data_IF_693265660775
#
_entry.id   IF_693265660775
#
_cell.length_a   1.000
_cell.length_b   1.000
_cell.length_c   1.000
_cell.angle_alpha   90.00
_cell.angle_beta   90.00
_cell.angle_gamma   90.00
#
_symmetry.space_group_name_H-M   'P 1'
#
loop_
_entity.id
_entity.type
_entity.pdbx_description
1 polymer ?
#
# COMPACT_ATOMS: atom_id res chain seq x y z
N UNK A 1 12.75 119.83 -15.97
CA UNK A 1 13.29 118.77 -16.98
C UNK A 1 14.27 117.25 -16.15
N UNK A 2 13.59 116.91 -15.61
CA UNK A 2 13.10 114.92 -16.01
C UNK A 2 14.50 114.18 -16.04
N UNK A 3 13.70 112.62 -15.73
CA UNK A 3 14.35 111.47 -16.30
C UNK A 3 15.32 110.68 -15.73
N UNK A 4 15.39 110.07 -15.11
CA UNK A 4 14.20 108.77 -14.58
C UNK A 4 15.38 107.25 -14.61
N UNK A 5 15.00 106.63 -13.90
CA UNK A 5 15.53 105.23 -13.96
C UNK A 5 17.06 104.83 -13.35
N UNK A 6 16.51 104.24 -12.07
CA UNK A 6 16.94 103.48 -11.38
C UNK A 6 16.25 102.25 -11.12
N UNK A 7 16.88 101.16 -11.47
CA UNK A 7 16.36 99.92 -12.50
C UNK A 7 16.13 99.11 -10.92
N UNK A 8 15.30 99.12 -10.86
CA UNK A 8 14.37 97.79 -9.35
C UNK A 8 14.96 96.67 -9.45
N UNK A 9 15.85 95.84 -8.51
CA UNK A 9 16.75 94.99 -9.16
C UNK A 9 15.64 93.59 -8.36
N UNK A 10 15.52 92.48 -9.57
CA UNK A 10 14.38 91.85 -9.17
C UNK A 10 14.58 90.79 -7.79
N UNK A 11 13.43 90.85 -7.17
CA UNK A 11 14.08 89.91 -5.78
C UNK A 11 13.78 88.57 -6.30
N UNK A 12 14.76 87.87 -5.57
CA UNK A 12 14.70 86.19 -6.35
C UNK A 12 13.77 85.51 -4.69
N UNK A 13 12.51 85.08 -5.67
CA UNK A 13 11.78 84.30 -4.66
C UNK A 13 12.42 83.12 -4.73
N UNK A 14 12.92 82.59 -4.08
CA UNK A 14 13.78 81.06 -3.70
C UNK A 14 12.61 80.21 -3.64
N UNK A 15 11.99 79.66 -4.68
CA UNK A 15 11.09 78.47 -4.03
C UNK A 15 11.77 77.04 -3.71
N UNK A 16 11.79 77.00 -2.16
CA UNK A 16 12.60 75.46 -1.62
C UNK A 16 12.11 74.45 -2.32
N UNK A 17 12.15 73.85 -3.25
CA UNK A 17 11.70 72.77 -3.60
C UNK A 17 11.97 71.52 -3.02
N UNK A 18 10.87 71.15 -1.70
CA UNK A 18 11.64 69.60 -1.39
C UNK A 18 10.41 68.50 -1.81
N UNK A 19 11.10 68.23 -2.99
CA UNK A 19 10.49 67.57 -3.27
C UNK A 19 11.13 65.78 -3.12
N UNK A 20 10.90 65.23 -2.34
CA UNK A 20 11.86 63.93 -2.57
C UNK A 20 11.89 63.06 -3.53
N UNK A 21 13.11 63.29 -3.75
CA UNK A 21 13.56 62.73 -5.23
C UNK A 21 13.18 61.68 -5.69
N UNK A 22 11.96 61.58 -7.09
CA UNK A 22 11.33 60.76 -7.46
C UNK A 22 12.53 59.15 -7.78
N UNK A 23 13.77 59.82 -8.38
CA UNK A 23 14.58 59.02 -8.53
C UNK A 23 14.97 57.91 -7.13
N UNK A 24 14.70 57.83 -5.78
CA UNK A 24 15.38 57.13 -4.80
C UNK A 24 14.18 56.66 -4.56
N UNK A 25 12.61 55.95 -5.28
CA UNK A 25 11.72 54.97 -5.41
C UNK A 25 12.42 53.80 -5.74
N UNK A 26 13.36 53.95 -7.12
CA UNK A 26 13.43 52.76 -7.41
C UNK A 26 14.23 52.22 -6.68
N UNK A 27 15.11 52.98 -5.77
CA UNK A 27 16.35 52.14 -5.06
C UNK A 27 15.57 51.52 -3.87
N UNK A 28 14.68 52.23 -2.58
CA UNK A 28 13.37 51.90 -2.21
C UNK A 28 12.64 49.88 -2.67
N UNK A 29 12.43 50.17 -3.87
CA UNK A 29 11.56 49.64 -4.15
C UNK A 29 12.32 47.93 -4.60
N UNK A 30 13.72 48.47 -5.06
CA UNK A 30 14.69 47.22 -5.13
C UNK A 30 14.99 46.61 -4.03
N UNK A 31 15.13 47.27 -2.65
CA UNK A 31 15.27 46.91 -1.36
C UNK A 31 13.98 46.12 -0.80
N UNK A 32 13.27 46.36 -0.90
CA UNK A 32 12.26 45.79 -0.81
C UNK A 32 11.75 44.46 -1.93
N UNK A 33 11.63 44.34 -2.76
CA UNK A 33 12.17 43.25 -3.56
C UNK A 33 12.84 42.00 -3.18
N UNK A 34 14.22 42.46 -2.84
CA UNK A 34 15.30 41.59 -2.41
C UNK A 34 14.59 40.94 -1.22
N UNK A 35 14.66 42.25 -0.17
CA UNK A 35 13.76 41.72 1.01
C UNK A 35 12.47 40.54 1.10
N UNK A 36 12.33 40.75 -0.07
CA UNK A 36 10.87 39.77 0.02
C UNK A 36 11.14 38.75 -0.17
N UNK A 37 12.16 38.82 -1.13
CA UNK A 37 12.60 37.13 -1.70
C UNK A 37 13.16 36.43 -0.94
N UNK A 38 14.24 37.18 -0.29
CA UNK A 38 15.10 36.87 1.14
C UNK A 38 14.01 36.03 2.17
N UNK A 39 12.81 37.06 2.90
CA UNK A 39 11.86 36.79 3.32
C UNK A 39 11.49 35.10 2.73
N UNK A 40 10.66 34.96 1.65
CA UNK A 40 10.19 34.21 0.62
C UNK A 40 10.81 32.91 0.92
N UNK A 41 11.84 32.76 0.79
CA UNK A 41 13.32 32.12 0.58
C UNK A 41 13.97 31.10 1.73
N UNK A 42 13.49 31.96 3.15
CA UNK A 42 13.40 32.01 4.39
C UNK A 42 12.35 31.24 4.97
N UNK A 43 11.40 31.67 4.66
CA UNK A 43 10.19 30.90 5.07
C UNK A 43 9.46 29.86 4.45
N UNK A 44 10.14 29.20 3.88
CA UNK A 44 9.83 28.22 2.95
C UNK A 44 10.98 26.96 3.57
N UNK A 45 11.62 27.15 3.85
CA UNK A 45 13.07 26.07 4.16
C UNK A 45 12.23 25.55 5.59
N UNK A 46 12.58 24.20 5.51
CA UNK A 46 11.83 22.89 6.72
C UNK A 46 13.55 22.77 7.31
N UNK A 47 13.27 22.06 8.47
CA UNK A 47 14.23 21.64 9.41
C UNK A 47 15.35 20.97 8.48
N UNK A 48 17.01 21.47 9.13
CA UNK A 48 18.08 20.62 8.55
C UNK A 48 17.84 19.42 9.91
N UNK A 49 18.28 18.46 9.44
CA UNK A 49 18.38 17.22 9.94
C UNK A 49 19.78 16.23 9.16
N UNK A 50 20.60 15.68 10.47
CA UNK A 50 21.80 14.52 10.39
C UNK A 50 21.13 13.21 10.36
N UNK A 51 21.69 12.84 9.40
CA UNK A 51 21.24 11.15 9.42
C UNK A 51 22.62 10.16 9.31
N UNK A 52 22.70 9.58 10.52
CA UNK A 52 23.70 8.65 10.69
C UNK A 52 23.80 7.09 9.79
N UNK A 53 24.77 6.47 8.76
CA UNK A 53 24.60 5.39 8.44
C UNK A 53 25.42 4.42 8.76
N UNK A 54 25.71 3.40 8.72
CA UNK A 54 26.84 2.33 8.34
C UNK A 54 27.31 2.13 7.07
N UNK A 55 26.53 2.17 5.92
CA UNK A 55 26.55 2.05 4.52
C UNK A 55 25.73 3.28 4.09
N UNK A 56 26.56 4.04 2.92
CA UNK A 56 26.60 5.07 2.25
C UNK A 56 26.12 4.56 0.70
N UNK A 57 26.09 3.13 0.41
CA UNK A 57 26.34 2.98 -1.04
C UNK A 57 25.14 3.68 -1.73
N UNK A 58 25.07 4.13 -3.02
CA UNK A 58 23.92 4.78 -3.74
C UNK A 58 23.49 6.18 -2.93
N UNK A 59 23.96 6.47 -1.86
CA UNK A 59 22.97 7.88 -1.56
C UNK A 59 23.97 8.75 -2.00
N UNK A 60 22.89 10.03 -2.77
CA UNK A 60 24.10 10.90 -3.09
C UNK A 60 23.43 12.45 -3.07
N UNK A 61 24.17 13.02 -2.57
CA UNK A 61 23.87 14.97 -2.63
C UNK A 61 23.03 15.46 -3.36
N UNK A 62 22.07 15.90 -3.69
CA UNK A 62 21.41 17.05 -4.40
C UNK A 62 20.31 15.79 -5.10
N UNK A 63 20.29 14.26 -4.44
CA UNK A 63 19.74 13.64 -5.29
C UNK A 63 18.71 12.47 -4.61
N UNK A 64 19.50 11.87 -3.50
CA UNK A 64 18.57 11.18 -3.12
C UNK A 64 17.67 11.84 -2.31
N UNK A 65 16.25 11.53 -2.41
CA UNK A 65 15.39 12.22 -1.94
C UNK A 65 14.81 11.29 -0.48
N UNK A 66 13.98 12.49 0.77
CA UNK A 66 13.51 11.57 1.47
C UNK A 66 12.07 11.59 1.51
N UNK A 67 11.48 10.53 1.81
CA UNK A 67 10.23 10.21 1.07
C UNK A 67 9.30 9.44 2.65
N UNK A 68 7.91 10.13 2.75
CA UNK A 68 6.92 9.50 3.54
C UNK A 68 5.98 8.91 2.89
N UNK A 69 5.91 7.58 2.97
CA UNK A 69 4.60 6.91 2.18
C UNK A 69 4.45 6.90 0.79
N UNK A 70 5.45 7.19 0.36
CA UNK A 70 5.71 7.11 -1.33
C UNK A 70 6.04 8.94 -1.61
N UNK A 71 5.83 9.73 -1.02
CA UNK A 71 5.87 11.25 -1.28
C UNK A 71 6.86 11.42 -0.95
N UNK A 72 7.55 12.17 -1.69
CA UNK A 72 8.46 13.17 -1.42
C UNK A 72 8.82 14.41 -0.39
N UNK A 73 9.24 14.69 1.01
CA UNK A 73 9.13 15.85 2.08
C UNK A 73 10.24 16.10 2.58
N UNK A 74 11.45 15.57 1.80
CA UNK A 74 12.96 16.90 1.80
C UNK A 74 14.08 15.80 0.69
N UNK A 75 15.29 16.32 0.76
CA UNK A 75 16.09 16.47 0.25
C UNK A 75 17.45 16.01 1.08
N UNK A 76 18.50 15.31 0.65
CA UNK A 76 19.87 14.93 0.96
C UNK A 76 20.65 15.95 0.45
N UNK A 77 21.29 17.21 1.42
CA UNK A 77 21.99 17.83 0.92
C UNK A 77 23.51 17.73 0.94
N UNK A 78 23.96 17.15 1.60
CA UNK A 78 25.41 16.92 1.32
C UNK A 78 25.85 15.33 2.08
N UNK A 79 26.90 14.36 1.59
CA UNK A 79 27.14 12.75 2.26
C UNK A 79 28.65 13.47 2.58
N UNK A 80 29.04 13.14 3.65
CA UNK A 80 30.29 12.44 3.80
C UNK A 80 30.62 11.74 5.12
N UNK A 81 31.66 10.97 4.93
CA UNK A 81 32.20 10.15 6.16
C UNK A 81 32.76 10.94 7.33
N UNK A 82 32.35 10.16 8.63
CA UNK A 82 32.29 10.20 9.94
C UNK A 82 33.77 11.13 10.08
N UNK A 83 34.53 11.21 10.81
CA UNK A 83 36.32 11.36 11.39
C UNK A 83 36.85 10.07 11.17
N UNK A 84 36.27 8.74 12.11
CA UNK A 84 37.06 7.50 11.58
C UNK A 84 36.68 6.76 10.78
N UNK A 85 35.94 7.15 9.40
CA UNK A 85 36.12 6.75 8.17
C UNK A 85 34.77 5.98 8.27
N UNK A 86 34.55 5.46 9.58
CA UNK A 86 33.36 4.29 9.90
C UNK A 86 31.43 4.24 9.70
N UNK A 87 31.18 5.54 9.90
CA UNK A 87 29.88 5.84 9.37
C UNK A 87 29.64 7.02 8.12
N UNK A 88 28.68 6.92 7.57
CA UNK A 88 28.53 7.65 6.71
C UNK A 88 27.15 8.77 7.22
N UNK A 89 27.51 10.07 7.04
CA UNK A 89 26.86 11.15 7.98
C UNK A 89 26.14 11.74 6.88
N UNK A 90 24.99 12.24 6.63
CA UNK A 90 23.96 12.85 5.73
C UNK A 90 23.52 13.75 6.33
N UNK A 91 23.45 15.47 5.72
CA UNK A 91 22.74 16.24 6.07
C UNK A 91 21.97 16.04 5.13
N UNK A 92 20.14 16.45 5.70
CA UNK A 92 19.33 16.68 4.64
C UNK A 92 18.51 17.64 5.25
N UNK A 93 17.61 18.46 4.19
CA UNK A 93 16.57 19.38 4.66
C UNK A 93 15.40 18.67 4.12
N UNK A 94 14.43 18.40 5.37
CA UNK A 94 13.21 18.75 5.23
C UNK A 94 12.23 19.60 4.75
N UNK A 95 11.11 19.79 4.00
CA UNK A 95 10.29 20.20 3.78
C UNK A 95 9.40 21.14 4.99
N UNK A 96 8.54 22.50 4.65
CA UNK A 96 8.47 22.92 5.30
C UNK A 96 6.98 22.22 6.71
N UNK A 97 6.18 21.68 5.25
CA UNK A 97 4.73 20.72 6.01
C UNK A 97 5.38 19.08 6.63
N UNK A 98 6.58 18.98 6.48
CA UNK A 98 7.16 17.86 7.03
C UNK A 98 8.32 17.94 8.32
N UNK A 99 7.75 18.54 9.02
CA UNK A 99 8.85 19.36 10.19
C UNK A 99 8.28 18.09 11.40
N UNK A 100 7.19 17.70 11.33
CA UNK A 100 6.70 16.86 12.14
C UNK A 100 7.55 15.28 12.12
N UNK A 101 7.80 14.94 11.13
CA UNK A 101 8.72 13.72 10.51
C UNK A 101 10.24 13.97 11.43
N UNK A 102 11.11 15.26 11.80
CA UNK A 102 12.18 15.42 12.84
C UNK A 102 11.47 15.83 14.44
N UNK A 103 10.99 14.50 15.03
CA UNK A 103 10.83 14.32 16.20
C UNK A 103 11.67 13.02 16.85
N UNK A 104 11.92 13.28 17.81
CA UNK A 104 12.31 12.06 18.66
C UNK A 104 11.43 10.99 18.65
N UNK A 105 12.23 9.51 18.36
CA UNK A 105 11.42 8.48 17.78
C UNK A 105 11.28 8.28 16.24
N UNK A 106 11.98 9.11 15.38
CA UNK A 106 11.36 9.05 14.18
C UNK A 106 12.24 8.51 13.46
N UNK A 107 12.04 7.42 12.77
CA UNK A 107 12.78 6.02 11.90
C UNK A 107 13.12 6.64 10.42
N UNK A 108 14.61 6.41 10.09
CA UNK A 108 15.02 6.99 8.84
C UNK A 108 15.62 5.58 7.89
N UNK A 109 15.48 4.91 6.97
CA UNK A 109 15.79 3.93 6.77
C UNK A 109 16.31 4.31 4.90
N UNK A 110 16.83 3.38 4.47
CA UNK A 110 17.50 3.44 2.91
C UNK A 110 16.82 2.37 2.35
N UNK A 111 15.89 2.80 1.48
CA UNK A 111 15.01 1.96 0.37
C UNK A 111 15.94 1.59 -1.00
N UNK A 112 16.54 0.28 -1.14
CA UNK A 112 17.08 -0.07 -1.97
C UNK A 112 16.17 -0.55 -3.22
N UNK A 113 16.46 -0.84 -4.58
CA UNK A 113 16.28 -1.44 -5.43
C UNK A 113 16.62 -3.23 -4.96
N UNK A 114 15.59 -3.87 -4.69
CA UNK A 114 15.59 -5.45 -4.85
C UNK A 114 15.28 -6.46 -6.26
N UNK A 115 16.14 -6.89 -6.46
CA UNK A 115 15.72 -7.77 -7.33
C UNK A 115 15.52 -9.43 -7.19
N UNK A 116 14.07 -10.02 -6.53
CA UNK A 116 13.48 -11.26 -6.41
C UNK A 116 13.26 -11.58 -7.57
N UNK A 117 12.94 -13.28 -6.97
CA UNK A 117 12.35 -14.14 -7.83
C UNK A 117 11.48 -13.92 -8.64
N UNK A 118 10.73 -13.06 -7.97
CA UNK A 118 9.29 -12.78 -7.61
C UNK A 118 9.27 -11.65 -8.67
N UNK A 119 9.31 -10.83 -9.08
CA UNK A 119 9.11 -9.57 -9.78
C UNK A 119 10.46 -8.43 -8.88
N UNK A 120 10.50 -7.31 -10.14
CA UNK A 120 11.78 -6.87 -9.29
C UNK A 120 10.94 -5.45 -8.33
N UNK A 121 11.24 -5.12 -7.36
CA UNK A 121 10.69 -4.31 -6.63
C UNK A 121 11.60 -2.99 -6.57
N UNK A 122 11.15 -1.57 -6.45
CA UNK A 122 11.70 -0.90 -6.46
C UNK A 122 12.28 -0.33 -8.15
N UNK A 123 11.77 -0.57 -9.12
CA UNK A 123 11.92 -0.10 -10.03
C UNK A 123 12.06 1.24 -10.43
N UNK A 124 11.20 1.94 -9.85
CA UNK A 124 11.62 3.77 -9.52
C UNK A 124 13.04 4.02 -9.29
N UNK A 125 13.75 3.15 -8.47
CA UNK A 125 15.07 3.50 -8.29
C UNK A 125 15.79 2.72 -8.90
N UNK A 126 15.72 2.26 -9.78
CA UNK A 126 16.86 1.83 -11.04
C UNK A 126 16.82 3.20 -12.11
N UNK A 127 15.97 3.95 -12.49
CA UNK A 127 15.86 4.89 -12.85
C UNK A 127 16.47 6.74 -12.19
N UNK A 128 16.22 6.49 -11.05
CA UNK A 128 16.14 7.12 -9.51
C UNK A 128 17.05 7.25 -8.75
N UNK A 129 17.57 6.04 -8.78
CA UNK A 129 18.22 5.46 -7.37
C UNK A 129 17.56 5.48 -6.24
N UNK A 130 18.73 4.99 -5.35
CA UNK A 130 17.75 4.46 -3.67
C UNK A 130 17.35 5.89 -2.61
N UNK A 131 16.47 5.92 -2.26
CA UNK A 131 15.95 7.19 -1.46
C UNK A 131 15.70 6.83 0.37
N UNK A 132 15.40 7.40 0.84
CA UNK A 132 15.33 7.71 2.41
C UNK A 132 13.84 7.58 2.73
N UNK A 133 13.60 6.51 3.31
CA UNK A 133 12.32 6.33 3.32
C UNK A 133 12.03 7.17 5.30
N UNK A 134 11.06 7.53 5.94
CA UNK A 134 10.80 7.80 6.95
C UNK A 134 9.62 7.43 7.75
N UNK A 135 9.34 7.23 9.08
CA UNK A 135 8.28 6.99 9.80
C UNK A 135 8.37 7.80 10.90
N UNK A 136 7.27 8.76 11.43
CA UNK A 136 6.91 9.28 12.82
C UNK A 136 7.34 8.60 13.81
N UNK A 137 7.73 9.45 14.91
CA UNK A 137 8.04 8.73 16.13
C UNK A 137 6.79 9.08 16.98
N UNK A 138 6.29 8.35 17.93
CA UNK A 138 5.49 8.68 18.98
C UNK A 138 5.68 9.85 19.44
N UNK A 139 6.55 10.44 20.02
CA UNK A 139 7.07 11.86 20.78
C UNK A 139 6.82 12.87 19.51
N UNK A 140 6.45 13.94 20.23
CA UNK A 140 6.33 15.36 19.09
C UNK A 140 7.75 16.04 19.64
N UNK A 141 8.87 15.58 20.45
CA UNK A 141 9.86 16.30 20.79
C UNK A 141 10.41 16.32 19.57
N UNK A 142 11.19 18.34 19.13
CA UNK A 142 11.89 17.98 18.20
C UNK A 142 13.08 17.28 18.44
N UNK A 143 13.95 17.00 17.34
CA UNK A 143 15.16 16.35 16.97
C UNK A 143 15.87 16.72 15.94
N UNK A 144 17.34 16.90 15.80
CA UNK A 144 18.12 16.81 14.60
C UNK A 144 19.01 15.97 14.52
N UNK A 145 19.01 15.36 14.73
CA UNK A 145 19.91 13.92 14.76
C UNK A 145 19.16 12.77 14.56
N UNK A 146 19.49 11.93 13.69
CA UNK A 146 18.94 10.36 13.20
C UNK A 146 20.19 9.20 13.46
N UNK A 147 19.65 7.75 14.00
CA UNK A 147 20.80 7.00 13.74
C UNK A 147 20.15 6.42 12.18
N UNK A 148 19.97 6.31 10.88
CA UNK A 148 19.61 5.63 9.70
C UNK A 148 19.71 4.21 10.23
N UNK A 149 18.42 3.30 10.03
CA UNK A 149 18.49 2.02 10.00
C UNK A 149 18.53 1.40 8.36
N UNK A 150 18.90 0.34 7.99
CA UNK A 150 19.62 -0.32 7.01
C UNK A 150 18.38 -0.67 6.05
N UNK A 151 17.50 -1.52 6.78
CA UNK A 151 16.02 -1.44 6.24
C UNK A 151 14.85 -0.66 7.11
N UNK A 152 13.76 -1.24 6.34
CA UNK A 152 12.28 -0.20 7.27
C UNK A 152 12.50 -1.27 8.35
N UNK A 153 11.93 -0.44 9.15
CA UNK A 153 11.82 -1.09 10.98
C UNK A 153 10.26 -2.17 10.55
N UNK A 154 9.85 -3.12 10.96
CA UNK A 154 8.93 -3.56 11.07
C UNK A 154 7.47 -2.89 10.63
N UNK A 155 6.20 -2.95 10.71
CA UNK A 155 5.11 -1.99 10.74
C UNK A 155 4.89 -1.71 12.38
N UNK A 156 4.59 -0.45 12.55
CA UNK A 156 4.16 -0.15 14.24
C UNK A 156 3.15 -0.94 14.12
N UNK A 157 2.68 -0.76 15.26
CA UNK A 157 1.18 -1.16 15.89
C UNK A 157 0.36 -0.17 15.61
N UNK A 158 0.73 0.45 14.64
CA UNK A 158 -0.40 2.03 13.96
C UNK A 158 -0.65 1.98 12.76
N UNK A 159 -0.25 0.89 12.03
CA UNK A 159 -0.87 0.49 10.42
C UNK A 159 -2.05 -0.59 10.78
N UNK A 160 -3.14 -0.42 10.18
CA UNK A 160 -4.59 -0.65 10.09
C UNK A 160 -4.33 -2.25 9.15
N UNK A 161 -4.66 -3.06 9.81
CA UNK A 161 -4.34 -4.42 9.51
C UNK A 161 -4.58 -5.43 10.64
N UNK A 162 -4.45 -6.54 10.66
CA UNK A 162 -4.23 -7.83 11.35
C UNK A 162 -2.92 -8.47 11.18
N UNK A 163 -1.73 -8.53 12.44
CA UNK A 163 -0.68 -9.19 12.99
C UNK A 163 -1.22 -10.37 12.83
N UNK A 164 -0.50 -11.04 12.57
CA UNK A 164 -0.68 -12.69 12.40
C UNK A 164 1.08 -13.14 12.81
N UNK A 165 1.64 -14.37 13.13
CA UNK A 165 2.82 -15.32 13.18
C UNK A 165 2.26 -16.96 13.13
N UNK A 166 3.43 -16.55 11.96
CA UNK A 166 3.36 -18.11 11.21
C UNK A 166 4.56 -18.96 11.79
N UNK A 167 4.37 -19.89 12.21
CA UNK A 167 5.26 -21.09 13.20
C UNK A 167 5.48 -22.45 12.15
N UNK A 168 6.95 -22.12 11.80
CA UNK A 168 7.31 -23.35 11.10
C UNK A 168 8.82 -24.33 11.78
N UNK A 169 9.02 -25.37 11.38
CA UNK A 169 10.08 -26.36 11.94
C UNK A 169 11.66 -25.27 10.90
N UNK A 170 11.20 -24.63 9.60
CA UNK A 170 12.71 -24.36 9.08
C UNK A 170 12.04 -23.02 8.39
N UNK A 171 12.78 -22.50 7.66
CA UNK A 171 12.67 -21.67 7.16
C UNK A 171 11.74 -21.75 5.49
N UNK A 172 12.37 -22.80 5.00
CA UNK A 172 12.16 -23.12 3.68
C UNK A 172 12.84 -21.85 2.66
N UNK A 173 11.58 -21.42 1.74
CA UNK A 173 11.74 -20.48 0.39
C UNK A 173 11.30 -18.85 0.99
N UNK A 174 10.61 -19.08 2.55
CA UNK A 174 9.88 -17.78 2.97
C UNK A 174 10.95 -16.43 3.16
N UNK A 175 10.86 -15.49 2.71
CA UNK A 175 12.02 -14.28 2.53
C UNK A 175 10.82 -13.03 3.37
N UNK A 176 11.45 -12.29 3.87
CA UNK A 176 10.79 -11.08 4.42
C UNK A 176 10.30 -10.09 3.09
N UNK A 177 9.21 -9.51 2.95
CA UNK A 177 8.36 -8.84 2.00
C UNK A 177 7.55 -10.26 1.23
N UNK A 178 7.81 -11.44 1.57
CA UNK A 178 6.83 -12.27 0.73
C UNK A 178 5.50 -11.79 0.39
N UNK A 179 4.63 -12.34 -0.52
CA UNK A 179 3.11 -12.12 -0.48
C UNK A 179 2.51 -13.00 0.12
N UNK A 180 1.24 -12.50 0.98
CA UNK A 180 0.48 -13.55 1.32
C UNK A 180 -0.85 -13.32 0.29
N UNK A 181 -1.41 -14.37 0.50
CA UNK A 181 -2.38 -15.22 -0.98
C UNK A 181 -3.39 -15.45 -0.57
N UNK A 182 -4.59 -14.80 -0.55
CA UNK A 182 -5.99 -15.80 -0.78
C UNK A 182 -6.21 -16.24 -1.90
N UNK A 183 -6.71 -17.32 -2.71
CA UNK A 183 -6.70 -17.33 -3.65
C UNK A 183 -6.30 -16.48 -4.93
N UNK A 184 -5.18 -16.94 -4.91
CA UNK A 184 -4.33 -16.27 -6.01
C UNK A 184 -3.89 -14.77 -5.72
N UNK A 185 -4.93 -14.42 -4.92
CA UNK A 185 -4.98 -12.84 -4.63
C UNK A 185 -4.36 -12.39 -3.37
N UNK A 186 -3.01 -11.42 -3.72
CA UNK A 186 -2.60 -10.93 -2.31
C UNK A 186 -3.36 -9.68 -1.96
N UNK A 187 -3.29 -10.56 0.03
CA UNK A 187 -3.94 -9.64 0.69
C UNK A 187 -3.13 -8.86 2.26
N UNK A 188 -1.47 -9.77 1.57
CA UNK A 188 -0.95 -9.04 3.10
C UNK A 188 0.87 -9.39 2.36
N UNK A 189 1.74 -9.78 3.64
CA UNK A 189 3.06 -9.43 3.36
C UNK A 189 3.54 -10.25 4.49
N UNK A 190 4.60 -10.40 3.88
CA UNK A 190 5.42 -11.31 5.38
C UNK A 190 6.23 -9.90 5.74
N UNK A 191 6.48 -9.51 7.12
CA UNK A 191 6.77 -8.48 7.80
C UNK A 191 8.38 -8.94 7.83
N UNK A 192 8.24 -9.81 8.80
CA UNK A 192 9.95 -10.13 9.10
C UNK A 192 9.77 -11.89 9.40
N UNK A 193 11.10 -12.46 9.04
CA UNK A 193 11.31 -13.62 9.67
C UNK A 193 12.60 -13.34 10.56
N UNK A 194 12.15 -14.54 11.69
CA UNK A 194 13.07 -14.74 12.63
C UNK A 194 13.35 -15.91 13.22
N UNK A 195 14.55 -16.46 13.81
CA UNK A 195 14.61 -17.61 14.18
C UNK A 195 14.02 -17.82 16.08
N UNK A 196 13.07 -18.49 16.09
CA UNK A 196 12.57 -18.72 17.97
C UNK A 196 13.48 -18.78 19.40
N UNK A 197 13.06 -17.61 19.87
CA UNK A 197 14.13 -17.64 21.08
C UNK A 197 15.29 -18.90 21.12
N UNK A 198 14.36 -20.33 21.30
CA UNK A 198 14.49 -21.41 21.53
C UNK A 198 15.43 -22.23 20.64
N UNK A 199 15.82 -21.41 19.13
CA UNK A 199 16.49 -22.02 17.86
C UNK A 199 15.72 -22.89 18.01
N UNK A 200 14.01 -23.67 17.54
CA UNK A 200 13.66 -24.98 17.52
C UNK A 200 12.82 -24.62 15.98
N UNK A 201 12.19 -23.43 16.27
CA UNK A 201 11.26 -22.79 15.25
C UNK A 201 11.39 -21.66 14.19
N UNK A 202 11.03 -21.44 13.34
CA UNK A 202 11.27 -19.96 12.54
C UNK A 202 9.62 -19.66 12.73
N UNK A 203 10.08 -18.01 13.00
CA UNK A 203 8.68 -17.45 13.11
C UNK A 203 8.74 -16.42 12.09
N UNK A 204 7.62 -16.27 11.56
CA UNK A 204 7.57 -15.22 10.33
C UNK A 204 6.15 -14.31 10.52
N UNK A 205 6.37 -12.95 10.95
CA UNK A 205 5.13 -11.96 11.25
C UNK A 205 4.78 -11.33 10.16
N UNK A 206 3.08 -11.46 9.83
CA UNK A 206 2.51 -11.42 8.63
C UNK A 206 1.85 -10.52 8.96
N UNK A 207 1.70 -9.39 8.08
CA UNK A 207 0.58 -7.74 8.27
C UNK A 207 -0.36 -8.80 6.97
N UNK A 208 -1.69 -8.71 7.45
CA UNK A 208 -3.02 -8.64 6.51
C UNK A 208 -3.62 -7.17 6.53
N UNK A 209 -3.74 -6.90 5.23
CA UNK A 209 -4.60 -5.63 5.06
C UNK A 209 -6.13 -5.82 6.03
N UNK A 210 -5.83 -4.28 6.48
CA UNK A 210 -7.52 -4.19 7.07
C UNK A 210 -9.21 -4.50 6.57
N UNK A 211 -8.69 -4.21 4.93
CA UNK A 211 -9.79 -4.39 4.78
C UNK A 211 -10.10 -5.98 3.98
N UNK A 212 -9.14 -6.71 4.36
CA UNK A 212 -8.42 -8.47 4.09
C UNK A 212 -8.70 -9.24 5.55
N UNK A 213 -8.42 -8.23 7.15
CA UNK A 213 -9.02 -9.09 8.18
C UNK A 213 -10.14 -10.20 8.49
N UNK A 214 -11.17 -9.79 7.84
CA UNK A 214 -12.33 -10.67 7.88
C UNK A 214 -11.68 -12.54 7.18
N UNK A 215 -11.31 -12.24 6.11
CA UNK A 215 -11.10 -13.61 5.59
C UNK A 215 -9.69 -14.62 6.78
N UNK A 216 -9.78 -13.89 7.90
CA UNK A 216 -8.71 -14.40 8.77
C UNK A 216 -9.17 -15.24 9.95
N UNK A 217 -9.30 -16.15 10.21
CA UNK A 217 -10.32 -17.31 11.28
C UNK A 217 -9.48 -17.74 11.69
N UNK A 218 -9.83 -18.47 13.21
CA UNK A 218 -8.60 -19.41 13.75
C UNK A 218 -8.63 -20.14 12.98
N UNK A 219 -9.12 -21.22 11.89
CA UNK A 219 -9.69 -22.21 11.75
C UNK A 219 -8.93 -22.32 10.36
N UNK A 220 -8.00 -20.86 9.69
CA UNK A 220 -7.37 -20.72 8.68
C UNK A 220 -6.42 -21.64 8.70
N UNK A 221 -5.76 -22.40 7.28
CA UNK A 221 -4.68 -22.89 7.18
C UNK A 221 -3.83 -22.28 6.46
N UNK A 222 -2.64 -22.13 6.57
CA UNK A 222 -1.56 -21.40 5.58
C UNK A 222 -0.50 -22.59 5.30
N UNK A 223 0.42 -22.42 4.00
CA UNK A 223 1.07 -23.36 3.27
C UNK A 223 2.38 -22.27 2.65
N UNK A 224 3.26 -22.64 2.82
CA UNK A 224 4.23 -22.53 1.51
C UNK A 224 3.81 -22.58 -0.46
N UNK A 225 3.63 -20.87 -0.24
CA UNK A 225 2.91 -21.07 -1.73
C UNK A 225 4.57 -21.63 -2.96
N UNK A 226 5.18 -21.99 -2.85
CA UNK A 226 6.66 -22.45 -3.41
C UNK A 226 6.52 -23.61 -4.76
N UNK A 227 6.69 -23.22 -5.69
CA UNK A 227 6.07 -24.23 -6.93
C UNK A 227 7.27 -25.05 -6.63
N UNK A 228 7.44 -26.27 -6.35
CA UNK A 228 7.76 -27.62 -6.56
C UNK A 228 7.12 -28.51 -6.09
N UNK A 229 6.08 -29.05 -5.93
CA UNK A 229 5.31 -30.37 -5.64
C UNK A 229 5.78 -31.54 -6.91
N UNK A 230 6.92 -31.88 -6.95
CA UNK A 230 6.87 -33.07 -7.71
C UNK A 230 6.86 -34.76 -7.22
N UNK A 231 5.58 -34.95 -7.09
CA UNK A 231 5.38 -36.55 -6.73
C UNK A 231 6.01 -37.82 -7.32
N UNK A 232 7.12 -37.81 -7.66
CA UNK A 232 6.82 -39.54 -8.76
C UNK A 232 6.95 -40.56 -7.99
N UNK A 233 5.69 -41.44 -8.26
CA UNK A 233 5.41 -42.68 -7.49
C UNK A 233 5.86 -43.64 -8.90
N UNK A 234 5.98 -44.95 -8.47
CA UNK A 234 6.50 -46.01 -8.85
C UNK A 234 5.34 -46.07 -10.09
N UNK A 235 4.29 -45.91 -10.08
CA UNK A 235 3.22 -46.50 -10.39
C UNK A 235 2.48 -45.18 -11.80
N UNK A 236 3.12 -44.79 -12.62
CA UNK A 236 2.97 -43.84 -12.89
C UNK A 236 2.45 -42.18 -12.58
N UNK A 237 3.05 -41.50 -13.09
CA UNK A 237 2.71 -39.70 -13.12
C UNK A 237 0.75 -39.69 -12.99
N UNK A 238 0.40 -39.63 -11.93
CA UNK A 238 -0.76 -38.72 -11.73
C UNK A 238 -0.46 -37.18 -11.55
N UNK A 239 -0.37 -36.64 -12.80
CA UNK A 239 -0.50 -35.40 -13.18
C UNK A 239 -2.10 -34.56 -13.38
N UNK A 240 -2.05 -34.46 -12.03
CA UNK A 240 -3.64 -33.21 -11.65
C UNK A 240 -2.74 -31.73 -12.49
N UNK A 241 -3.19 -31.96 -14.05
CA UNK A 241 -2.35 -30.89 -14.85
C UNK A 241 -3.64 -29.44 -14.92
N UNK A 242 -4.39 -30.17 -13.99
CA UNK A 242 -6.26 -28.59 -13.94
C UNK A 242 -5.54 -27.54 -13.40
N UNK A 243 -4.54 -27.04 -12.67
CA UNK A 243 -4.58 -25.34 -11.98
C UNK A 243 -2.92 -25.47 -12.23
N UNK A 244 -2.17 -25.26 -13.09
CA UNK A 244 -0.80 -24.74 -12.78
C UNK A 244 -0.78 -23.41 -13.19
N UNK A 245 -1.52 -22.23 -12.31
CA UNK A 245 -1.49 -21.02 -12.91
C UNK A 245 -0.22 -20.86 -11.91
N UNK A 246 1.12 -20.74 -12.55
CA UNK A 246 2.60 -20.06 -12.50
C UNK A 246 3.03 -20.29 -11.10
N UNK A 247 4.25 -20.69 -11.69
CA UNK A 247 5.35 -20.61 -10.59
C UNK A 247 5.17 -19.26 -10.02
N UNK A 248 4.64 -19.41 -8.94
CA UNK A 248 4.44 -17.89 -7.51
C UNK A 248 5.63 -18.45 -6.78
N UNK A 249 6.25 -16.85 -7.16
CA UNK A 249 7.84 -16.94 -6.71
C UNK A 249 7.90 -16.60 -5.54
N UNK A 250 7.75 -17.52 -4.50
CA UNK A 250 7.53 -17.86 -2.73
C UNK A 250 6.28 -16.92 -2.67
N UNK A 251 6.12 -17.29 -1.31
CA UNK A 251 4.78 -16.51 -0.70
C UNK A 251 4.25 -17.67 0.08
N UNK A 252 3.32 -17.31 0.94
CA UNK A 252 2.25 -17.76 1.87
C UNK A 252 0.84 -17.72 1.19
N UNK A 253 0.66 -19.25 0.85
CA UNK A 253 -0.86 -19.02 0.32
C UNK A 253 -2.12 -19.81 1.53
N UNK A 254 -3.40 -19.26 1.35
CA UNK A 254 -4.30 -19.63 2.69
C UNK A 254 -5.21 -20.07 2.16
N UNK A 255 -6.35 -20.82 2.94
CA UNK A 255 -7.41 -20.89 2.67
C UNK A 255 -8.23 -21.38 4.43
N UNK A 256 -9.52 -20.64 4.19
CA UNK A 256 -10.59 -20.85 5.25
C UNK A 256 -11.51 -21.80 5.49
N UNK A 257 -12.00 -22.45 6.22
CA UNK A 257 -12.88 -23.82 6.09
C UNK A 257 -14.10 -23.17 5.56
N UNK A 258 -15.07 -23.59 5.16
CA UNK A 258 -16.73 -23.55 5.11
C UNK A 258 -17.17 -22.96 6.50
N UNK A 259 -17.76 -21.86 5.89
CA UNK A 259 -19.26 -21.38 7.12
C UNK A 259 -19.01 -21.78 8.44
N UNK A 260 -19.35 -22.78 9.21
CA UNK A 260 -19.59 -23.10 10.68
C UNK A 260 -17.82 -23.78 11.14
N UNK A 261 -17.32 -24.37 9.98
CA UNK A 261 -15.61 -24.54 10.47
C UNK A 261 -14.78 -23.75 10.65
N UNK A 262 -15.22 -22.75 10.30
CA UNK A 262 -13.92 -21.34 10.11
C UNK A 262 -13.55 -20.99 11.54
N UNK A 263 -14.58 -20.83 12.43
CA UNK A 263 -13.86 -21.04 13.80
C UNK A 263 -14.05 -19.41 13.68
N UNK A 264 -13.73 -18.35 15.01
CA UNK A 264 -14.20 -16.74 15.07
C UNK A 264 -12.93 -15.98 14.40
N UNK A 265 -13.59 -14.45 13.98
CA UNK A 265 -12.45 -13.80 13.53
C UNK A 265 -10.81 -14.30 14.51
N UNK A 266 -9.91 -14.07 13.64
CA UNK A 266 -8.20 -14.16 14.59
C UNK A 266 -8.57 -12.63 14.90
N UNK A 267 -7.65 -12.89 16.01
CA UNK A 267 -6.90 -11.39 17.07
C UNK A 267 -5.41 -11.34 16.41
N UNK A 268 -4.80 -10.18 16.63
CA UNK A 268 -3.43 -9.28 16.56
C UNK A 268 -2.58 -10.64 17.19
N UNK A 269 -1.38 -10.95 17.14
CA UNK A 269 -0.55 -12.28 17.62
C UNK A 269 -1.18 -13.60 17.38
N UNK A 270 -2.05 -13.30 17.13
CA UNK A 270 -2.31 -15.10 16.81
C UNK A 270 -1.85 -15.52 15.96
N UNK A 271 -0.91 -17.38 16.48
CA UNK A 271 -0.50 -18.11 16.07
C UNK A 271 -0.75 -19.16 15.45
N UNK A 272 -0.31 -19.06 13.95
CA UNK A 272 -0.56 -20.22 12.71
C UNK A 272 0.60 -20.80 12.55
N UNK A 273 0.02 -22.45 12.27
CA UNK A 273 1.13 -23.05 12.10
C UNK A 273 1.54 -23.22 10.24
N UNK A 274 2.65 -23.19 9.71
CA UNK A 274 2.79 -23.09 8.51
C UNK A 274 3.37 -23.96 8.14
N UNK A 275 2.55 -24.66 7.14
CA UNK A 275 2.69 -26.36 6.43
C UNK A 275 3.32 -25.57 5.45
N UNK A 276 4.05 -27.22 4.92
CA UNK A 276 4.95 -26.91 4.03
C UNK A 276 4.40 -27.41 2.64
N UNK A 277 3.18 -28.47 2.63
CA UNK A 277 2.37 -28.42 1.20
C UNK A 277 1.14 -28.14 1.99
N UNK A 278 -0.83 -27.78 0.71
CA UNK A 278 -1.52 -27.82 1.39
C UNK A 278 -2.24 -29.34 1.05
N UNK A 279 -3.13 -29.34 2.32
CA UNK A 279 -3.99 -31.05 2.03
C UNK A 279 -5.10 -30.69 1.08
N UNK A 280 -5.26 -31.98 0.21
CA UNK A 280 -5.98 -31.92 -1.45
C UNK A 280 -7.66 -31.34 -0.88
N UNK A 281 -8.48 -31.10 0.53
CA UNK A 281 -9.72 -30.54 0.43
C UNK A 281 -9.60 -29.02 0.70
N UNK A 282 -8.07 -28.49 1.23
CA UNK A 282 -8.34 -27.24 1.63
C UNK A 282 -8.58 -25.85 0.29
N UNK A 283 -8.03 -26.07 -0.66
CA UNK A 283 -8.13 -26.05 -2.16
C UNK A 283 -9.71 -25.63 -2.59
N UNK A 284 -10.71 -26.38 -2.17
CA UNK A 284 -12.35 -26.71 -2.34
C UNK A 284 -12.72 -25.84 -1.31
N UNK A 285 -12.03 -25.19 -0.20
CA UNK A 285 -12.97 -24.58 0.17
C UNK A 285 -13.33 -22.73 -0.05
N UNK A 286 -14.54 -22.26 0.01
CA UNK A 286 -14.70 -21.43 -0.26
C UNK A 286 -16.54 -20.69 0.16
N UNK A 287 -15.95 -20.04 1.77
CA UNK A 287 -16.71 -19.63 2.72
C UNK A 287 -16.90 -18.37 1.85
N UNK A 288 -18.77 -18.03 2.61
CA UNK A 288 -19.02 -16.47 2.57
C UNK A 288 -18.95 -15.63 3.04
N UNK A 289 -17.39 -14.73 3.04
CA UNK A 289 -16.72 -13.81 3.98
C UNK A 289 -17.07 -12.52 3.28
N UNK A 290 -18.29 -11.82 3.60
CA UNK A 290 -18.43 -10.07 3.39
C UNK A 290 -17.15 -9.47 3.90
N UNK A 291 -16.87 -8.88 2.54
CA UNK A 291 -15.13 -7.75 2.68
C UNK A 291 -16.13 -6.52 2.70
N UNK A 292 -15.54 -5.71 3.26
CA UNK A 292 -15.78 -4.30 3.69
C UNK A 292 -14.90 -3.77 2.16
N UNK A 293 -14.92 -3.26 1.29
CA UNK A 293 -14.67 -2.77 -0.01
C UNK A 293 -14.97 -1.05 0.33
N UNK A 294 -13.72 -0.66 0.62
CA UNK A 294 -14.03 1.22 0.74
C UNK A 294 -15.05 1.76 -0.66
N UNK A 295 -15.94 2.28 -0.34
CA UNK A 295 -16.80 3.13 -1.78
C UNK A 295 -16.00 3.47 -2.61
N UNK A 296 -15.62 2.48 -3.81
CA UNK A 296 -14.74 2.51 -4.96
C UNK A 296 -16.37 4.08 -5.54
N UNK A 297 -15.87 4.75 -5.42
CA UNK A 297 -17.10 5.88 -6.46
C UNK A 297 -16.20 5.61 -7.57
N UNK A 298 -16.69 4.51 -8.51
CA UNK A 298 -16.83 4.72 -9.96
C UNK A 298 -17.02 5.89 -10.77
N UNK A 299 -16.28 6.65 -11.51
CA UNK A 299 -16.99 7.71 -12.09
C UNK A 299 -17.89 7.40 -13.12
N UNK A 300 -19.35 7.70 -12.97
CA UNK A 300 -20.17 7.65 -13.58
C UNK A 300 -20.15 8.40 -14.77
N UNK A 301 -19.83 8.46 -15.90
CA UNK A 301 -19.56 9.32 -17.20
C UNK A 301 -21.50 9.91 -17.54
N UNK A 302 -22.00 10.61 -16.60
CA UNK A 302 -22.55 11.64 -17.05
C UNK A 302 -22.76 12.35 -18.04
N UNK A 303 -22.34 11.66 -19.30
CA UNK A 303 -22.78 12.33 -20.56
C UNK A 303 -23.29 11.44 -21.40
N UNK A 304 -24.39 10.98 -21.24
CA UNK A 304 -25.39 10.17 -22.57
C UNK A 304 -26.66 10.65 -22.47
N UNK A 305 -26.60 12.20 -22.92
CA UNK A 305 -28.07 12.76 -23.22
C UNK A 305 -28.69 11.69 -24.02
N UNK A 306 -30.08 11.22 -23.71
CA UNK A 306 -31.33 10.40 -24.57
C UNK A 306 -31.55 10.89 -25.79
N UNK A 307 -30.84 10.59 -26.97
CA UNK A 307 -31.01 11.08 -28.32
C UNK A 307 -32.28 10.48 -28.59
N UNK A 308 -33.42 10.89 -28.39
CA UNK A 308 -34.40 10.46 -28.62
C UNK A 308 -34.63 9.18 -30.46
N UNK A 309 -34.37 8.05 -29.85
CA UNK A 309 -34.99 7.18 -31.51
C UNK A 309 -36.31 7.04 -31.00
N UNK A 310 -37.16 7.87 -31.88
CA UNK A 310 -38.84 7.57 -32.17
C UNK A 310 -38.40 6.41 -33.28
N UNK A 311 -38.85 5.12 -32.37
CA UNK A 311 -39.47 3.84 -33.47
C UNK A 311 -40.86 4.29 -33.61
N UNK A 312 -41.07 4.48 -34.70
CA UNK A 312 -42.79 4.37 -35.46
C UNK A 312 -43.54 2.53 -35.84
N UNK A 313 -43.98 2.08 -34.80
CA UNK A 313 -44.20 1.16 -35.07
C UNK A 313 -45.81 0.95 -35.41
N UNK A 314 -46.81 1.21 -36.19
CA UNK A 314 -47.76 1.44 -36.53
C UNK A 314 -48.85 0.11 -36.42
N UNK A 315 -49.78 0.46 -35.53
CA UNK A 315 -50.88 -0.40 -35.17
C UNK A 315 -51.78 -0.94 -36.41
N UNK A 316 -52.14 -1.37 -37.08
CA UNK A 316 -53.32 -1.97 -38.15
C UNK A 316 -53.80 -3.05 -37.43
N UNK A 317 -54.52 -3.32 -36.73
CA UNK A 317 -55.64 -3.98 -36.36
C UNK A 317 -56.11 -4.88 -37.64
N UNK A 318 -56.06 -6.60 -38.25
CA UNK A 318 -57.30 -6.75 -38.38
C UNK A 318 -57.36 -8.05 -37.85
N UNK A 319 -58.67 -8.42 -37.17
CA UNK A 319 -59.24 -9.80 -36.70
C UNK A 319 -59.51 -10.12 -37.60
N UNK A 320 -59.76 -11.76 -37.71
CA UNK A 320 -61.29 -12.47 -37.94
C UNK A 320 -60.55 -14.10 -38.04
N UNK A 321 -61.19 -15.22 -37.24
CA UNK A 321 -61.96 -16.17 -36.85
C UNK A 321 -60.45 -17.29 -37.14
N UNK A 322 -61.14 -18.25 -36.08
CA UNK A 322 -60.90 -19.47 -35.89
C UNK A 322 -62.70 -20.44 -36.88
N UNK A 323 -62.36 -21.20 -37.11
CA UNK A 323 -62.50 -22.42 -36.13
C UNK A 323 -62.21 -23.86 -36.16
N UNK A 324 -61.95 -24.62 -35.25
CA UNK A 324 -62.35 -25.95 -34.54
C UNK A 324 -61.37 -27.01 -34.87
N UNK A 325 -61.50 -27.73 -34.02
CA UNK A 325 -61.54 -29.30 -33.66
C UNK A 325 -60.53 -30.27 -32.48
N UNK A 326 -61.21 -29.82 -31.35
CA UNK A 326 -61.45 -31.29 -30.61
C UNK A 326 -60.70 -32.52 -31.03
N UNK A 327 -60.13 -32.65 -29.48
CA UNK A 327 -60.63 -33.76 -29.19
C UNK A 327 -59.42 -34.01 -28.13
N UNK A 328 -60.09 -34.45 -26.61
CA UNK A 328 -60.62 -35.37 -25.31
C UNK A 328 -59.30 -36.20 -24.52
N UNK A 329 -60.01 -36.07 -23.60
CA UNK A 329 -60.06 -36.95 -22.19
C UNK A 329 -58.61 -36.98 -21.48
N UNK A 330 -58.43 -36.27 -20.31
CA UNK A 330 -58.91 -37.32 -18.99
C UNK A 330 -57.79 -38.22 -19.22
N UNK A 331 -57.14 -38.67 -17.96
CA UNK A 331 -57.25 -38.76 -16.57
C UNK A 331 -56.67 -39.25 -15.62
N UNK A 332 -56.48 -39.06 -14.28
CA UNK A 332 -55.95 -40.22 -13.35
C UNK A 332 -54.02 -40.02 -12.60
N UNK A 333 -53.49 -39.60 -11.75
CA UNK A 333 -53.97 -39.77 -10.60
C UNK A 333 -53.06 -40.85 -9.91
N UNK A 334 -52.11 -40.57 -8.66
CA UNK A 334 -52.02 -41.44 -7.65
C UNK A 334 -51.13 -43.06 -8.24
N UNK A 335 -49.68 -43.07 -7.23
CA UNK A 335 -49.26 -43.64 -6.23
C UNK A 335 -48.04 -43.60 -5.71
N UNK A 336 -48.08 -43.62 -4.32
CA UNK A 336 -46.73 -44.27 -3.35
C UNK A 336 -47.82 -45.51 -2.33
N UNK A 337 -46.81 -45.85 -1.48
CA UNK A 337 -44.96 -46.44 -1.56
C UNK A 337 -45.53 -47.85 -1.22
N UNK A 338 -44.22 -48.49 -0.99
CA UNK A 338 -44.42 -49.32 0.36
C UNK A 338 -42.76 -49.15 1.33
N UNK A 339 -42.87 -49.27 2.38
CA UNK A 339 -41.74 -49.49 3.70
C UNK A 339 -41.63 -51.84 3.50
N UNK A 340 -40.36 -51.74 4.02
CA UNK A 340 -39.94 -52.62 4.39
C UNK A 340 -38.73 -52.28 5.31
N UNK A 341 -38.77 -53.35 6.40
CA UNK A 341 -37.52 -53.18 7.74
C UNK A 341 -38.32 -54.49 8.69
N UNK A 342 -38.05 -55.22 9.29
CA UNK A 342 -36.46 -55.97 9.96
C UNK A 342 -36.09 -57.56 10.14
N UNK A 343 -34.95 -57.76 10.27
CA UNK A 343 -34.29 -58.94 10.64
C UNK A 343 -33.71 -58.97 11.44
N UNK A 344 -33.16 -58.91 12.60
CA UNK A 344 -32.16 -59.44 13.90
C UNK A 344 -31.55 -61.21 13.79
N UNK A 345 -30.41 -60.85 14.65
CA UNK A 345 -29.62 -62.17 14.64
C UNK A 345 -29.83 -63.37 15.43
N UNK A 346 -28.70 -64.48 15.38
CA UNK A 346 -27.68 -64.68 16.36
C UNK A 346 -26.37 -65.36 16.00
N UNK A 347 -25.46 -65.19 16.91
CA UNK A 347 -24.26 -65.86 17.30
C UNK A 347 -23.25 -66.38 17.12
N UNK A 348 -22.68 -65.97 18.63
CA UNK A 348 -21.36 -65.95 19.12
C UNK A 348 -20.21 -67.38 18.68
N UNK A 349 -19.04 -67.90 18.52
CA UNK A 349 -18.13 -68.16 19.52
C UNK A 349 -17.12 -68.60 19.05
N UNK A 350 -15.64 -67.91 19.87
CA UNK A 350 -14.66 -68.58 20.48
C UNK A 350 -14.69 -70.36 20.56
#
# INVERSE_FOLDING_TARGET
MDNQNKDSLPEVVVTKHSGFSIIWVVPIIALLVAGWLIYNSYSKRGPDITITFQDGSGLVAGKTEIQYRGVKVGMVEKVHLDEKLSQVVLSARLDKSAAGLATNGSSYWVVRPQIGLGGVRGLDTLLSGPYIGVSPGKESTPAKSFIGLPEQPPAGPNEPGLNIILQAEKLGSLTDGDPVYYREFQIGEVDQVYLSSDSRSVHAHIHIKAEYEPLIRENTRFWNASGIGMSLGLFGAKINTESLSSILSGGVALATPNNDNMGPPATDGTVFKLYDDPEDDWADWSPDIPLTIPDVELPITANASPAAISISSQKDSNTVSQPAGTDKISDESTNSPPKTLPVGPPGRHQ
#
